data_IF_517090110687
#
_entry.id   IF_517090110687
#
_cell.length_a   1.000
_cell.length_b   1.000
_cell.length_c   1.000
_cell.angle_alpha   90.00
_cell.angle_beta   90.00
_cell.angle_gamma   90.00
#
_symmetry.space_group_name_H-M   'P 1'
#
loop_
_entity.id
_entity.type
_entity.pdbx_description
1 polymer ?
#
# COMPACT_ATOMS: atom_id res chain seq x y z
N UNK A 1 10.88 3.36 10.86
CA UNK A 1 8.35 2.92 11.03
C UNK A 1 8.39 2.90 11.98
N UNK A 2 7.63 3.65 12.76
CA UNK A 2 7.38 3.53 14.10
C UNK A 2 5.92 3.38 14.48
N UNK A 3 5.11 4.15 13.40
CA UNK A 3 3.51 4.21 13.89
C UNK A 3 3.34 4.06 12.34
N UNK A 4 2.50 2.41 12.50
CA UNK A 4 1.41 2.10 11.31
C UNK A 4 0.23 2.52 11.31
N UNK A 5 -0.62 2.90 10.10
CA UNK A 5 -2.22 3.07 10.25
C UNK A 5 -2.60 1.85 9.44
N UNK A 6 -3.67 1.12 9.38
CA UNK A 6 -4.27 0.37 8.93
C UNK A 6 -5.65 1.27 8.83
N UNK A 7 -6.43 1.29 7.43
CA UNK A 7 -7.71 1.42 7.26
C UNK A 7 -8.63 0.21 7.04
N UNK A 8 -9.92 0.64 7.52
CA UNK A 8 -10.66 -1.02 7.82
C UNK A 8 -11.88 -0.16 7.16
N UNK A 9 -12.65 -1.04 6.56
CA UNK A 9 -14.22 -0.87 6.14
C UNK A 9 -14.58 -2.17 6.73
N UNK A 10 -14.40 -2.94 7.33
CA UNK A 10 -14.75 -4.43 8.10
C UNK A 10 -14.71 -5.38 6.56
N UNK A 11 -14.85 -5.37 5.40
CA UNK A 11 -14.59 -6.00 4.76
C UNK A 11 -13.58 -7.27 5.07
N UNK A 12 -13.50 -8.61 4.14
CA UNK A 12 -13.02 -9.84 4.11
C UNK A 12 -11.01 -9.20 3.75
N UNK A 13 -11.01 -8.36 2.91
CA UNK A 13 -10.24 -7.88 2.13
C UNK A 13 -9.08 -6.67 3.47
N UNK A 14 -10.22 -6.27 3.79
CA UNK A 14 -9.65 -5.03 4.37
C UNK A 14 -9.12 -5.72 6.02
N UNK A 15 -9.70 -6.59 6.59
CA UNK A 15 -9.37 -7.75 7.80
C UNK A 15 -7.95 -8.32 7.77
N UNK A 16 -7.83 -8.73 6.56
CA UNK A 16 -6.74 -9.17 5.79
C UNK A 16 -5.75 -8.11 6.08
N UNK A 17 -5.95 -7.17 5.33
CA UNK A 17 -4.63 -5.81 5.70
C UNK A 17 -4.80 -5.47 6.99
N UNK A 18 -5.87 -5.74 8.15
CA UNK A 18 -5.19 -5.47 9.45
C UNK A 18 -4.62 -6.32 9.89
N UNK A 19 -4.77 -7.78 9.88
CA UNK A 19 -3.79 -9.11 10.11
C UNK A 19 -2.74 -8.64 9.51
N UNK A 20 -2.62 -8.62 8.33
CA UNK A 20 -1.33 -8.23 8.02
C UNK A 20 -0.15 -6.95 8.71
N UNK A 21 -0.96 -6.02 8.46
CA UNK A 21 -0.15 -5.04 9.32
C UNK A 21 0.05 -5.06 11.08
N UNK A 22 -1.02 -5.90 11.87
CA UNK A 22 -0.38 -6.21 13.28
C UNK A 22 0.55 -7.00 13.03
N UNK A 23 0.94 -7.90 12.25
CA UNK A 23 2.00 -9.31 12.46
C UNK A 23 3.22 -7.99 11.61
N UNK A 24 2.91 -7.40 10.83
CA UNK A 24 4.19 -6.22 10.19
C UNK A 24 4.62 -5.42 11.43
N UNK A 25 3.74 -4.95 11.99
CA UNK A 25 4.23 -4.28 13.33
C UNK A 25 4.81 -4.79 14.30
N UNK A 26 4.42 -6.06 14.71
CA UNK A 26 5.06 -7.00 15.37
C UNK A 26 6.25 -6.89 15.10
N UNK A 27 6.49 -7.63 14.11
CA UNK A 27 7.82 -7.84 13.24
C UNK A 27 9.05 -6.15 13.37
N UNK A 28 8.30 -5.06 13.14
CA UNK A 28 8.96 -3.89 13.28
C UNK A 28 9.22 -2.69 14.76
N UNK A 29 8.35 -3.85 15.53
CA UNK A 29 8.43 -3.31 17.30
C UNK A 29 7.74 -1.92 16.93
N UNK A 30 6.67 -1.79 15.91
CA UNK A 30 5.55 -0.12 15.91
C UNK A 30 4.73 -0.34 16.53
N UNK A 31 3.92 0.37 16.96
CA UNK A 31 2.72 0.95 17.29
C UNK A 31 1.34 0.86 15.96
N UNK A 32 0.22 -0.10 16.11
CA UNK A 32 -0.35 -0.06 14.96
C UNK A 32 -1.89 1.15 15.78
N UNK A 33 -2.32 1.84 14.69
CA UNK A 33 -3.41 2.48 14.49
C UNK A 33 -4.74 1.91 14.01
N UNK A 34 -5.77 1.28 14.31
CA UNK A 34 -6.49 0.89 13.22
C UNK A 34 -7.77 2.04 13.38
N UNK A 35 -8.01 2.34 11.64
CA UNK A 35 -8.78 3.94 11.74
C UNK A 35 -9.87 3.07 10.99
N UNK A 36 -11.13 3.48 10.76
CA UNK A 36 -12.29 3.68 10.28
C UNK A 36 -13.17 4.52 10.17
N UNK A 37 -13.44 4.94 8.86
CA UNK A 37 -14.42 6.10 8.42
C UNK A 37 -15.70 5.72 8.12
N UNK A 38 -16.47 5.89 8.73
CA UNK A 38 -17.97 5.92 8.56
C UNK A 38 -18.64 6.97 8.13
N UNK A 39 -19.19 6.61 6.62
CA UNK A 39 -20.02 7.84 5.67
C UNK A 39 -21.83 8.19 6.49
N UNK A 40 -21.78 9.21 6.25
CA UNK A 40 -23.47 9.56 6.69
C UNK A 40 -24.34 9.22 5.85
N UNK A 41 -25.27 8.78 5.95
CA UNK A 41 -26.30 8.00 4.88
C UNK A 41 -26.28 9.81 3.68
N UNK A 42 -25.50 9.39 2.32
CA UNK A 42 -26.14 10.47 1.94
C UNK A 42 -27.88 11.00 1.13
N UNK A 43 -28.42 10.16 1.94
CA UNK A 43 -29.92 10.88 1.36
C UNK A 43 -30.93 11.57 2.32
N UNK A 44 -29.95 13.00 2.44
CA UNK A 44 -30.80 13.86 3.71
C UNK A 44 -31.64 14.65 2.39
N UNK A 45 -32.88 14.32 2.09
CA UNK A 45 -34.11 15.21 1.60
C UNK A 45 -34.08 16.64 2.62
N UNK A 46 -34.23 17.82 2.05
CA UNK A 46 -34.33 18.92 2.95
C UNK A 46 -35.97 19.11 4.06
N UNK A 47 -36.42 18.11 3.11
CA UNK A 47 -37.98 17.66 3.98
C UNK A 47 -37.94 16.48 5.14
N UNK A 48 -36.45 15.80 5.46
CA UNK A 48 -36.22 14.94 6.31
C UNK A 48 -36.05 15.65 8.05
N UNK A 49 -36.67 15.01 8.95
CA UNK A 49 -36.72 15.86 9.92
C UNK A 49 -35.63 15.58 10.64
N UNK A 50 -34.61 16.81 11.64
CA UNK A 50 -33.04 16.36 11.95
C UNK A 50 -33.47 15.48 13.02
N UNK A 51 -34.51 15.12 13.62
CA UNK A 51 -34.79 14.10 14.67
C UNK A 51 -34.05 12.05 14.33
N UNK A 52 -34.36 12.04 12.56
CA UNK A 52 -34.30 11.26 12.11
C UNK A 52 -32.99 11.00 11.45
N UNK A 53 -32.26 12.14 10.91
CA UNK A 53 -30.99 12.50 10.42
C UNK A 53 -30.15 11.62 11.60
N UNK A 54 -30.54 12.36 12.79
CA UNK A 54 -29.50 12.12 14.19
C UNK A 54 -29.63 10.98 14.52
N UNK A 55 -30.60 10.00 14.78
CA UNK A 55 -30.63 8.76 14.39
C UNK A 55 -30.57 7.80 13.56
N UNK A 56 -30.33 8.17 12.34
CA UNK A 56 -29.58 7.71 11.75
C UNK A 56 -27.68 7.36 11.51
N UNK A 57 -27.04 8.81 12.05
CA UNK A 57 -26.11 8.64 12.41
C UNK A 57 -25.69 8.10 13.70
N UNK A 58 -26.66 8.14 14.62
CA UNK A 58 -26.26 7.41 15.76
C UNK A 58 -26.04 5.82 15.30
N UNK A 59 -26.78 5.29 14.96
CA UNK A 59 -27.33 4.25 14.25
C UNK A 59 -25.57 3.54 13.30
N UNK A 60 -25.24 4.54 12.72
CA UNK A 60 -24.06 4.09 12.20
C UNK A 60 -22.92 4.04 12.75
N UNK A 61 -22.85 5.12 13.43
CA UNK A 61 -22.22 5.22 14.57
C UNK A 61 -21.78 3.85 15.75
N UNK A 62 -22.58 3.47 15.89
CA UNK A 62 -23.17 2.63 17.50
C UNK A 62 -22.63 1.08 16.70
N UNK A 63 -23.06 1.43 15.11
CA UNK A 63 -22.93 -0.23 14.12
C UNK A 63 -21.01 -0.02 14.24
N UNK A 64 -20.46 0.98 14.04
CA UNK A 64 -18.89 1.15 13.81
C UNK A 64 -18.36 0.66 15.14
N UNK A 65 -18.80 1.48 16.11
CA UNK A 65 -18.01 1.14 17.41
C UNK A 65 -18.21 -0.31 17.72
N UNK A 66 -18.97 -1.32 17.39
CA UNK A 66 -19.64 -2.56 17.94
C UNK A 66 -18.14 -3.28 16.93
N UNK A 67 -18.80 -3.03 15.67
CA UNK A 67 -17.36 -4.30 15.21
C UNK A 67 -16.12 -3.55 15.38
N UNK A 68 -15.78 -2.41 15.99
CA UNK A 68 -14.51 -1.93 15.95
C UNK A 68 -13.96 -2.41 17.26
N UNK A 69 -14.70 -2.81 18.60
CA UNK A 69 -14.70 -3.07 19.66
C UNK A 69 -14.41 -4.98 19.37
N UNK A 70 -15.35 -5.53 18.30
CA UNK A 70 -14.85 -7.23 18.07
C UNK A 70 -13.71 -7.14 17.88
N UNK A 71 -12.94 -6.04 16.79
CA UNK A 71 -11.95 -6.30 16.09
C UNK A 71 -10.73 -5.79 17.00
N UNK A 72 -11.08 -4.95 17.91
CA UNK A 72 -9.67 -4.52 18.94
C UNK A 72 -9.48 -5.80 19.92
N UNK A 73 -10.84 -6.47 20.14
CA UNK A 73 -10.38 -7.56 21.17
C UNK A 73 -9.66 -8.85 20.45
N UNK A 74 -10.27 -9.11 19.51
CA UNK A 74 -9.32 -9.99 18.47
C UNK A 74 -7.84 -9.84 18.14
N UNK A 75 -7.84 -8.67 18.03
CA UNK A 75 -5.99 -7.84 17.73
C UNK A 75 -5.42 -8.01 19.05
N UNK A 76 -6.16 -7.26 20.02
CA UNK A 76 -5.12 -7.60 21.33
C UNK A 76 -5.18 -8.94 21.88
N UNK A 77 -5.87 -9.73 21.70
CA UNK A 77 -5.80 -11.18 22.18
C UNK A 77 -4.45 -11.98 21.19
N UNK A 78 -4.79 -11.34 20.00
CA UNK A 78 -3.29 -11.99 19.09
C UNK A 78 -2.26 -12.03 18.99
N UNK A 79 -1.81 -10.44 19.03
CA UNK A 79 -0.87 -9.21 18.88
C UNK A 79 -0.52 -8.64 20.20
N UNK A 80 -1.16 -8.83 21.14
CA UNK A 80 -0.86 -7.67 22.58
C UNK A 80 0.67 -7.59 23.08
N UNK A 81 1.44 -7.64 22.10
CA UNK A 81 2.63 -7.62 22.34
C UNK A 81 3.02 -6.31 21.98
N UNK A 82 2.11 -5.90 21.10
CA UNK A 82 2.28 -3.98 20.64
C UNK A 82 1.32 -3.49 20.80
N UNK A 83 1.92 -2.41 21.23
CA UNK A 83 1.14 -0.63 20.85
C UNK A 83 -0.83 -0.99 19.64
N UNK A 84 -1.80 -1.36 20.08
CA UNK A 84 -2.67 -1.01 19.53
C UNK A 84 -3.71 -0.15 19.46
N UNK A 85 -4.00 0.72 18.64
CA UNK A 85 -4.93 2.08 19.01
C UNK A 85 -6.06 2.03 17.98
N UNK A 86 -7.28 2.17 18.18
CA UNK A 86 -7.97 2.89 17.42
C UNK A 86 -8.98 4.21 17.01
N UNK A 87 -8.98 4.23 16.22
CA UNK A 87 -10.05 5.78 15.35
C UNK A 87 -10.99 5.64 14.82
N UNK A 88 -12.12 6.06 14.91
CA UNK A 88 -13.53 5.86 14.03
C UNK A 88 -13.48 7.90 13.95
N UNK A 89 -14.24 8.01 12.76
CA UNK A 89 -14.06 8.86 12.22
C UNK A 89 -15.47 9.32 11.17
N UNK A 90 -16.63 9.94 11.40
CA UNK A 90 -17.48 10.29 10.04
C UNK A 90 -16.52 11.25 9.17
N UNK A 91 -16.52 10.50 8.50
CA UNK A 91 -16.28 11.67 6.63
C UNK A 91 -16.28 11.07 5.84
N UNK A 92 -15.76 11.84 4.72
CA UNK A 92 -15.33 11.21 3.52
C UNK A 92 -13.87 10.10 3.48
N UNK A 93 -14.22 8.78 3.40
CA UNK A 93 -13.32 7.51 3.49
C UNK A 93 -11.96 8.04 3.65
N UNK A 94 -11.76 8.30 2.19
CA UNK A 94 -9.99 8.83 1.79
C UNK A 94 -9.25 9.84 2.19
N UNK A 95 -10.22 11.08 2.35
CA UNK A 95 -9.96 12.63 2.63
C UNK A 95 -9.60 12.03 4.38
N UNK A 96 -10.60 11.51 5.52
CA UNK A 96 -10.29 11.65 6.62
C UNK A 96 -9.16 10.62 7.23
N UNK A 97 -9.37 9.66 6.79
CA UNK A 97 -8.30 8.16 6.86
C UNK A 97 -6.87 9.40 6.29
N UNK A 98 -6.37 9.70 5.55
CA UNK A 98 -4.89 10.64 5.24
C UNK A 98 -4.84 11.77 5.93
N UNK A 99 -5.67 12.26 5.73
CA UNK A 99 -5.61 13.71 7.27
C UNK A 99 -5.20 13.11 8.65
N UNK A 100 -6.03 12.24 8.90
CA UNK A 100 -5.86 11.37 9.94
C UNK A 100 -4.53 10.79 10.49
N UNK A 101 -4.26 9.84 9.37
CA UNK A 101 -2.93 9.52 9.26
C UNK A 101 -1.39 10.20 9.76
N UNK A 102 -1.36 11.37 8.65
CA UNK A 102 -0.22 12.77 8.45
C UNK A 102 -0.30 13.26 9.62
N UNK A 103 -1.90 13.50 10.23
CA UNK A 103 -1.66 14.75 11.34
C UNK A 103 -1.33 13.92 12.74
N UNK A 104 -1.59 12.81 12.88
CA UNK A 104 -1.05 11.90 13.82
C UNK A 104 0.72 11.30 13.41
N UNK A 105 1.35 11.98 12.16
CA UNK A 105 2.53 11.06 11.57
C UNK A 105 2.83 10.11 11.28
N UNK A 106 2.12 9.34 10.56
CA UNK A 106 2.37 7.89 10.25
C UNK A 106 3.31 7.85 9.15
N UNK A 107 3.80 6.69 10.15
CA UNK A 107 5.23 6.08 8.51
C UNK A 107 4.75 5.46 7.63
N UNK A 108 3.70 4.72 7.85
CA UNK A 108 3.27 4.08 7.02
C UNK A 108 1.50 3.50 6.96
N UNK A 109 1.09 3.95 5.98
CA UNK A 109 -0.70 3.49 5.72
C UNK A 109 -0.72 2.13 4.94
N UNK A 110 -1.29 1.46 5.07
CA UNK A 110 -2.16 0.46 5.04
C UNK A 110 -3.20 0.57 4.61
N UNK A 111 -3.50 -0.52 3.69
CA UNK A 111 -4.81 -0.87 3.20
C UNK A 111 -5.42 -1.91 2.32
N UNK A 112 -6.37 -2.33 2.22
CA UNK A 112 -6.50 -3.71 1.42
C UNK A 112 -6.51 -2.73 0.17
N UNK A 113 -6.15 -4.24 -0.88
CA UNK A 113 -6.56 -3.84 -2.10
C UNK A 113 -7.70 -3.30 -2.64
N UNK A 114 -8.78 -4.15 -2.42
CA UNK A 114 -10.21 -3.61 -2.62
C UNK A 114 -11.26 -3.50 -1.49
N UNK A 115 -11.84 -2.43 -1.20
CA UNK A 115 -12.57 -2.61 -0.27
C UNK A 115 -14.44 -3.33 -0.63
N UNK A 116 -15.37 -3.20 0.32
CA UNK A 116 -16.42 -3.73 0.55
C UNK A 116 -17.60 -2.77 -0.65
N UNK A 117 -17.64 -3.63 -1.63
CA UNK A 117 -18.43 -3.10 -2.58
C UNK A 117 -17.85 -3.46 -4.29
N UNK A 118 -16.60 -4.11 -4.51
CA UNK A 118 -16.54 -4.38 -6.02
C UNK A 118 -16.55 -5.36 -6.51
N UNK A 119 -17.37 -5.99 -7.24
CA UNK A 119 -17.88 -6.64 -7.92
C UNK A 119 -17.12 -7.26 -8.70
N UNK A 120 -16.25 -6.48 -9.63
CA UNK A 120 -15.49 -7.20 -10.39
C UNK A 120 -13.67 -7.05 -10.44
N UNK A 121 -12.83 -7.73 -10.48
CA UNK A 121 -11.06 -7.55 -11.44
C UNK A 121 -10.88 -6.21 -10.89
N UNK A 122 -10.87 -5.44 -10.73
CA UNK A 122 -10.19 -4.63 -9.95
C UNK A 122 -8.84 -4.61 -8.74
N UNK A 123 -8.00 -4.09 -9.39
CA UNK A 123 -6.62 -4.65 -8.36
C UNK A 123 -6.80 -3.63 -6.97
N UNK A 124 -7.60 -2.77 -7.26
CA UNK A 124 -7.58 -1.32 -6.44
C UNK A 124 -8.48 -0.38 -6.20
N UNK A 125 -9.30 -0.69 -5.11
CA UNK A 125 -10.63 -0.35 -4.69
C UNK A 125 -10.40 1.37 -4.94
N UNK A 126 -11.54 2.25 -5.42
CA UNK A 126 -11.92 3.63 -5.30
C UNK A 126 -11.09 4.18 -4.05
N UNK A 127 -11.17 3.84 -3.13
CA UNK A 127 -11.14 4.35 -1.52
C UNK A 127 -8.99 4.46 -1.77
N UNK A 128 -8.68 2.85 -1.98
CA UNK A 128 -7.63 2.91 -1.89
C UNK A 128 -6.40 3.81 -2.82
N UNK A 129 -6.76 3.77 -4.10
CA UNK A 129 -6.90 4.86 -4.85
C UNK A 129 -6.55 6.27 -4.64
N UNK A 130 -7.26 6.49 -4.10
CA UNK A 130 -7.57 7.69 -3.11
C UNK A 130 -6.45 7.67 -2.30
N UNK A 131 -6.42 7.38 -1.56
CA UNK A 131 -5.26 7.06 -0.32
C UNK A 131 -4.54 7.23 -0.47
N UNK A 132 -3.92 6.39 -1.93
CA UNK A 132 -2.31 6.67 -2.63
C UNK A 132 -2.14 8.00 -2.88
N UNK A 133 -3.25 8.86 -3.56
CA UNK A 133 -3.10 9.94 -4.03
C UNK A 133 -2.92 11.18 -3.39
N UNK A 134 -3.40 11.11 -2.39
CA UNK A 134 -3.84 12.39 -0.62
C UNK A 134 -2.83 11.86 0.08
N UNK A 135 -2.28 10.60 0.36
CA UNK A 135 -1.26 10.43 1.68
C UNK A 135 0.13 11.12 1.13
N UNK A 136 0.35 11.53 2.33
CA UNK A 136 1.54 12.28 2.77
C UNK A 136 2.94 11.05 2.76
N UNK A 137 2.59 9.64 4.11
CA UNK A 137 3.16 9.08 3.85
C UNK A 137 2.94 7.90 2.68
N UNK A 138 4.31 7.04 3.02
CA UNK A 138 4.26 5.58 2.38
C UNK A 138 2.68 4.95 2.50
N UNK A 139 2.12 4.15 1.31
CA UNK A 139 1.14 3.32 1.42
C UNK A 139 1.16 2.19 0.57
N UNK A 140 1.09 0.90 1.65
CA UNK A 140 1.04 -0.38 1.66
C UNK A 140 -0.56 -0.92 1.43
N UNK A 141 -0.23 -1.40 0.02
CA UNK A 141 -1.22 -2.07 -0.40
C UNK A 141 -1.03 -3.53 -0.15
N UNK A 142 -2.25 -4.45 0.71
CA UNK A 142 -2.43 -5.78 0.96
C UNK A 142 -3.25 -6.17 0.16
N UNK A 143 -3.01 -7.09 -0.92
CA UNK A 143 -4.55 -8.06 -1.71
C UNK A 143 -4.68 -8.89 -0.25
N UNK A 144 -6.00 -9.56 -1.31
CA UNK A 144 -6.60 -10.28 0.09
C UNK A 144 -6.20 -11.46 0.28
N UNK A 145 -5.29 -12.40 0.00
CA UNK A 145 -4.58 -13.85 0.16
C UNK A 145 -2.87 -13.41 0.64
N UNK A 146 -2.65 -12.38 0.42
CA UNK A 146 -1.47 -11.71 1.22
C UNK A 146 -1.15 -12.24 2.38
N UNK A 147 -0.61 -13.44 3.32
CA UNK A 147 0.06 -13.30 4.68
C UNK A 147 1.12 -12.80 4.81
N UNK A 148 1.43 -12.08 6.08
CA UNK A 148 2.70 -11.64 6.80
C UNK A 148 4.01 -12.07 6.21
N UNK A 149 4.60 -11.99 5.86
CA UNK A 149 6.09 -12.88 5.96
C UNK A 149 7.31 -11.31 6.03
N UNK A 150 8.68 -11.69 6.62
CA UNK A 150 9.39 -10.92 5.98
C UNK A 150 10.00 -11.33 4.74
N UNK A 151 9.70 -9.78 3.76
CA UNK A 151 10.25 -9.87 2.43
C UNK A 151 11.26 -9.98 2.03
N UNK A 152 11.68 -11.26 1.38
CA UNK A 152 13.13 -12.07 1.40
C UNK A 152 13.76 -11.11 -0.06
N UNK A 153 12.68 -10.53 -0.74
CA UNK A 153 12.80 -10.28 -2.02
C UNK A 153 11.95 -9.29 -2.25
N UNK A 154 12.55 -7.52 -1.93
CA UNK A 154 12.02 -6.08 -2.30
C UNK A 154 12.15 -5.80 -3.23
N UNK A 155 11.55 -5.99 -4.70
CA UNK A 155 11.47 -4.93 -6.06
C UNK A 155 11.14 -3.59 -5.94
N UNK A 156 12.23 -2.64 -6.29
CA UNK A 156 12.01 -1.38 -6.56
C UNK A 156 11.81 -1.33 -7.98
N UNK A 157 10.86 -1.00 -8.34
CA UNK A 157 10.50 -0.66 -9.92
C UNK A 157 10.96 0.59 -10.39
N UNK A 158 11.55 1.15 -11.59
CA UNK A 158 12.45 2.34 -11.23
C UNK A 158 12.80 2.40 -12.76
N UNK A 159 12.42 4.00 -13.17
CA UNK A 159 12.71 4.51 -14.54
C UNK A 159 14.12 5.29 -14.90
N UNK A 160 15.00 4.75 -13.65
CA UNK A 160 16.40 5.26 -13.59
C UNK A 160 16.89 6.98 -13.71
N UNK A 161 15.74 7.51 -13.45
CA UNK A 161 16.01 9.34 -13.27
C UNK A 161 16.28 9.57 -11.48
N UNK A 162 16.95 10.64 -11.39
CA UNK A 162 17.38 11.26 -10.52
C UNK A 162 16.34 11.30 -8.91
N UNK A 163 15.45 11.75 -9.48
CA UNK A 163 14.46 12.33 -8.53
C UNK A 163 14.53 11.01 -7.43
N UNK A 164 14.44 9.31 -8.35
CA UNK A 164 14.26 7.84 -7.35
C UNK A 164 15.08 7.50 -6.31
N UNK A 165 16.71 8.58 -6.05
CA UNK A 165 17.29 8.24 -5.32
C UNK A 165 16.81 8.59 -3.83
N UNK A 166 16.12 9.50 -3.75
CA UNK A 166 15.38 10.11 -2.58
C UNK A 166 14.68 8.91 -2.17
N UNK A 167 13.72 8.27 -2.79
CA UNK A 167 12.98 7.53 -2.57
C UNK A 167 13.38 6.22 -2.21
N UNK A 168 14.55 5.66 -2.95
CA UNK A 168 14.93 4.76 -2.50
C UNK A 168 15.89 4.76 -0.70
N UNK A 169 15.89 5.74 -0.39
CA UNK A 169 16.98 6.18 0.77
C UNK A 169 15.69 5.82 1.87
N UNK A 170 14.58 6.09 1.33
CA UNK A 170 13.48 6.17 2.17
C UNK A 170 13.04 4.58 2.51
N UNK A 171 13.58 3.73 1.23
CA UNK A 171 12.87 2.72 1.29
C UNK A 171 13.95 1.16 2.05
N UNK A 172 15.37 1.84 2.30
CA UNK A 172 16.26 1.19 2.76
C UNK A 172 15.79 1.05 4.10
N UNK A 173 15.34 1.69 5.13
CA UNK A 173 15.14 1.38 6.55
C UNK A 173 13.98 0.24 6.69
N UNK A 174 13.38 0.50 5.73
CA UNK A 174 12.38 -0.58 5.46
C UNK A 174 12.93 -1.97 4.96
N UNK A 175 13.84 -2.00 4.03
CA UNK A 175 13.88 -3.39 3.60
C UNK A 175 14.90 -3.50 4.23
N UNK A 176 15.99 -2.98 5.33
CA UNK A 176 16.84 -3.24 6.84
C UNK A 176 16.16 -4.12 7.67
N UNK A 177 14.84 -3.78 7.93
CA UNK A 177 13.80 -4.21 8.90
C UNK A 177 13.24 -5.80 8.70
N UNK A 178 12.77 -6.00 7.03
CA UNK A 178 12.79 -7.00 6.59
C UNK A 178 13.81 -8.11 6.02
N UNK A 179 15.13 -7.42 6.43
CA UNK A 179 16.58 -8.15 6.04
C UNK A 179 16.62 -8.48 4.44
N UNK A 180 15.90 -7.59 3.44
CA UNK A 180 15.72 -7.76 2.37
C UNK A 180 16.55 -8.02 1.11
N UNK A 181 16.49 -8.62 0.00
CA UNK A 181 17.39 -8.11 -0.92
C UNK A 181 16.74 -7.10 -1.58
N UNK A 182 17.32 -6.09 -1.96
CA UNK A 182 16.36 -5.03 -2.68
C UNK A 182 16.99 -5.22 -3.79
N UNK A 183 15.65 -4.78 -4.53
CA UNK A 183 16.44 -5.86 -6.49
C UNK A 183 15.59 -4.73 -7.20
N UNK A 184 16.75 -3.86 -8.01
CA UNK A 184 16.17 -2.59 -8.74
C UNK A 184 15.89 -3.43 -10.15
N UNK A 185 14.87 -3.44 -10.69
CA UNK A 185 14.23 -3.90 -12.23
C UNK A 185 13.80 -2.34 -12.54
N UNK A 186 14.26 -2.48 -13.72
CA UNK A 186 14.15 -1.40 -15.19
C UNK A 186 13.52 -2.41 -16.30
N UNK A 187 12.49 -1.57 -16.33
CA UNK A 187 11.74 -2.42 -18.07
C UNK A 187 11.98 -1.81 -18.75
N UNK A 188 12.82 -2.29 -20.16
CA UNK A 188 13.39 -0.97 -20.86
C UNK A 188 12.04 -1.64 -22.35
N UNK A 189 10.90 -0.82 -22.82
CA UNK A 189 9.76 -0.52 -23.36
C UNK A 189 10.07 -0.82 -25.06
N UNK A 190 11.70 -0.45 -25.25
CA UNK A 190 12.68 -0.19 -26.35
C UNK A 190 13.39 -1.38 -26.41
N UNK A 191 12.94 -2.41 -27.97
CA UNK A 191 14.25 -3.10 -28.33
C UNK A 191 15.88 -2.61 -28.40
N UNK A 192 16.47 -2.17 -27.15
CA UNK A 192 18.10 -1.20 -27.26
C UNK A 192 18.90 -2.89 -27.53
N UNK A 193 19.75 -2.70 -28.85
CA UNK A 193 20.56 -3.64 -28.85
C UNK A 193 21.64 -4.01 -27.75
N UNK A 194 21.90 -2.93 -26.52
CA UNK A 194 23.07 -2.68 -25.93
C UNK A 194 22.71 -2.93 -24.35
N UNK A 195 21.56 -4.06 -23.90
CA UNK A 195 20.52 -4.52 -22.70
C UNK A 195 22.33 -5.10 -21.80
N UNK A 196 23.30 -5.19 -21.86
CA UNK A 196 24.35 -5.59 -20.92
C UNK A 196 24.68 -4.28 -20.57
N UNK A 197 25.21 -3.53 -21.77
CA UNK A 197 25.81 -2.30 -21.23
C UNK A 197 25.00 -1.26 -20.09
N UNK A 198 23.64 -1.02 -20.38
CA UNK A 198 22.79 -0.56 -19.53
C UNK A 198 22.88 -1.30 -18.09
N UNK A 199 23.14 -2.96 -18.11
CA UNK A 199 22.55 -3.28 -17.10
C UNK A 199 24.04 -3.05 -15.95
N UNK A 200 25.01 -3.03 -16.68
CA UNK A 200 26.33 -2.87 -15.90
C UNK A 200 26.16 -1.34 -15.66
N UNK A 201 26.24 -0.13 -16.29
CA UNK A 201 25.88 1.24 -15.66
C UNK A 201 25.40 1.05 -14.48
N UNK A 202 23.73 0.30 -14.92
CA UNK A 202 23.00 0.81 -13.61
C UNK A 202 22.98 0.34 -12.61
N UNK A 203 23.77 -1.38 -12.71
CA UNK A 203 24.56 -1.93 -11.18
C UNK A 203 25.70 -0.96 -10.57
N UNK A 204 26.39 -0.38 -11.65
CA UNK A 204 27.34 0.71 -10.94
C UNK A 204 26.58 1.93 -10.17
N UNK A 205 26.10 2.26 -10.91
CA UNK A 205 24.95 3.77 -10.59
C UNK A 205 24.20 3.06 -8.87
N UNK A 206 23.60 1.98 -8.76
CA UNK A 206 23.10 1.41 -7.78
C UNK A 206 24.34 1.65 -6.72
N UNK A 207 25.32 0.53 -6.79
CA UNK A 207 26.33 0.69 -5.62
C UNK A 207 27.17 1.74 -5.58
N UNK A 208 27.18 3.04 -6.24
CA UNK A 208 27.52 4.44 -5.96
C UNK A 208 26.45 5.17 -4.99
N UNK A 209 25.06 5.00 -5.19
CA UNK A 209 23.91 6.05 -4.77
C UNK A 209 23.15 5.12 -3.65
N UNK A 210 23.65 4.15 -3.37
CA UNK A 210 22.71 3.45 -2.83
C UNK A 210 23.53 2.30 -1.55
N UNK A 211 23.37 3.32 -0.46
CA UNK A 211 24.36 2.24 0.85
C UNK A 211 23.63 1.16 1.56
N UNK A 212 23.06 0.21 0.64
CA UNK A 212 22.61 -1.31 1.27
C UNK A 212 23.37 -2.52 0.79
N UNK A 213 23.86 -2.89 1.35
CA UNK A 213 24.87 -4.60 0.88
C UNK A 213 24.07 -5.06 0.57
N UNK A 214 22.75 -5.02 0.19
CA UNK A 214 21.95 -6.41 0.05
C UNK A 214 21.15 -5.65 -1.64
N UNK A 215 21.89 -5.54 -2.47
CA UNK A 215 21.26 -4.81 -3.83
C UNK A 215 21.49 -5.63 -4.56
N UNK A 216 21.36 -5.71 -5.82
CA UNK A 216 21.35 -6.04 -7.43
C UNK A 216 20.44 -5.19 -8.13
N UNK A 217 20.54 -5.72 -9.75
CA UNK A 217 19.91 -4.40 -10.66
C UNK A 217 19.60 -5.92 -11.97
N UNK A 218 18.53 -5.58 -12.01
CA UNK A 218 17.93 -6.04 -13.24
C UNK A 218 16.99 -5.23 -14.59
N UNK A 219 17.74 -5.96 -16.04
CA UNK A 219 16.78 -5.44 -16.77
C UNK A 219 15.94 -6.43 -17.55
N UNK A 220 14.39 -5.58 -17.60
CA UNK A 220 13.73 -6.88 -18.63
C UNK A 220 13.10 -6.14 -19.85
N UNK A 221 13.17 -6.82 -21.08
CA UNK A 221 12.97 -6.31 -22.41
C UNK A 221 11.24 -6.86 -22.35
N UNK A 222 10.54 -5.85 -22.25
CA UNK A 222 9.12 -5.80 -22.42
C UNK A 222 8.44 -4.74 -23.31
N UNK A 223 7.48 -4.88 -24.45
CA UNK A 223 7.07 -3.41 -24.92
C UNK A 223 5.84 -3.02 -24.33
N UNK A 224 5.50 -3.46 -23.21
CA UNK A 224 4.89 -3.95 -21.73
C UNK A 224 5.43 -3.88 -20.63
N UNK A 225 5.60 -2.27 -19.92
CA UNK A 225 6.48 -2.37 -18.83
C UNK A 225 5.80 -3.49 -17.59
N UNK A 226 5.04 -3.24 -17.53
CA UNK A 226 3.79 -3.97 -16.64
C UNK A 226 3.99 -5.68 -16.88
N UNK A 227 3.83 -5.71 -18.01
CA UNK A 227 4.09 -6.97 -18.22
C UNK A 227 5.27 -7.84 -17.90
N UNK A 228 5.89 -6.79 -18.34
CA UNK A 228 8.02 -7.06 -17.68
C UNK A 228 8.31 -7.48 -16.51
N UNK A 229 7.39 -6.02 -15.79
CA UNK A 229 7.25 -6.46 -14.38
C UNK A 229 6.18 -7.88 -13.56
N UNK A 230 5.40 -7.68 -14.03
CA UNK A 230 4.81 -8.89 -13.45
C UNK A 230 5.31 -10.52 -14.02
N UNK A 231 6.18 -10.29 -15.33
CA UNK A 231 6.69 -11.77 -15.42
C UNK A 231 8.29 -11.80 -14.79
N UNK A 232 8.43 -10.63 -14.05
CA UNK A 232 9.92 -11.14 -13.06
C UNK A 232 9.75 -11.45 -11.96
N UNK A 233 8.76 -10.60 -10.93
CA UNK A 233 7.63 -11.16 -10.09
C UNK A 233 7.39 -12.53 -9.76
N UNK A 234 6.79 -13.39 -11.45
CA UNK A 234 6.61 -14.77 -11.20
C UNK A 234 7.94 -15.19 -11.04
N UNK A 235 8.75 -15.04 -12.54
CA UNK A 235 9.83 -15.88 -12.40
C UNK A 235 11.15 -15.92 -10.91
N UNK A 236 10.95 -14.40 -10.01
CA UNK A 236 12.06 -14.18 -8.80
C UNK A 236 11.61 -14.72 -8.18
N UNK A 237 10.40 -15.40 -8.05
CA UNK A 237 9.62 -15.34 -6.11
C UNK A 237 9.52 -13.90 -5.43
N UNK A 238 9.27 -13.25 -5.85
CA UNK A 238 9.39 -11.48 -5.63
C UNK A 238 8.39 -11.76 -4.22
N UNK A 239 8.53 -11.15 -3.23
CA UNK A 239 7.81 -11.30 -1.92
C UNK A 239 6.99 -9.92 -1.67
N UNK A 240 7.95 -8.68 -2.36
CA UNK A 240 7.09 -7.63 -2.24
C UNK A 240 7.55 -6.54 -3.94
N UNK A 241 6.83 -6.29 -3.88
CA UNK A 241 7.09 -4.76 -4.58
C UNK A 241 7.10 -3.44 -4.51
N UNK A 242 7.90 -2.85 -4.87
CA UNK A 242 7.70 -0.67 -4.12
C UNK A 242 8.00 -0.26 -5.67
N UNK A 243 6.89 0.80 -5.59
CA UNK A 243 7.24 1.56 -7.23
C UNK A 243 7.04 2.99 -6.60
N UNK A 244 7.72 4.06 -7.54
CA UNK A 244 7.50 5.21 -6.69
C UNK A 244 6.44 5.45 -7.46
N UNK A 245 5.76 7.09 -6.83
CA UNK A 245 4.21 7.49 -7.53
C UNK A 245 4.30 8.78 -7.83
N UNK A 246 4.35 9.70 -8.95
CA UNK A 246 4.10 11.03 -9.12
C UNK A 246 2.64 11.30 -9.58
N UNK A 247 2.38 12.00 -8.57
CA UNK A 247 0.78 12.34 -8.00
C UNK A 247 -0.11 13.07 -9.65
N UNK A 248 0.59 13.14 -10.52
CA UNK A 248 -0.15 13.05 -11.81
C UNK A 248 -0.45 11.97 -12.76
N UNK A 249 0.51 10.95 -12.45
CA UNK A 249 0.57 9.47 -13.21
C UNK A 249 0.15 8.72 -13.05
N UNK A 250 0.43 7.99 -11.54
CA UNK A 250 -0.09 7.09 -10.65
C UNK A 250 -1.52 6.56 -11.21
N UNK A 251 -2.77 7.20 -11.01
CA UNK A 251 -3.87 6.65 -11.57
C UNK A 251 -4.02 6.22 -13.36
N UNK A 252 -3.51 6.88 -13.81
CA UNK A 252 -3.22 6.56 -15.59
C UNK A 252 -2.44 4.90 -15.46
N UNK A 253 -1.64 4.77 -14.58
CA UNK A 253 -0.77 3.68 -14.92
C UNK A 253 -1.85 2.53 -14.41
N UNK A 254 -2.11 2.81 -12.86
CA UNK A 254 -3.00 1.75 -12.35
C UNK A 254 -4.26 1.48 -13.39
N UNK A 255 -4.79 2.38 -14.20
CA UNK A 255 -6.09 2.52 -14.39
C UNK A 255 -6.28 1.80 -16.15
N UNK A 256 -5.02 1.65 -16.41
CA UNK A 256 -4.93 0.86 -17.57
C UNK A 256 -5.81 -0.27 -17.70
N UNK A 257 -6.71 -0.50 -18.21
CA UNK A 257 -7.33 -2.01 -18.05
C UNK A 257 -6.25 -3.42 -18.48
N UNK A 258 -4.76 -3.46 -18.83
CA UNK A 258 -4.74 -4.15 -19.10
C UNK A 258 -3.36 -4.54 -17.73
N UNK A 259 -3.30 -3.36 -16.59
CA UNK A 259 -2.33 -3.21 -15.54
C UNK A 259 -2.70 -4.38 -14.42
N UNK A 260 -4.70 -3.64 -14.55
CA UNK A 260 -5.33 -4.06 -13.40
C UNK A 260 -5.76 -5.81 -13.91
N UNK A 261 -5.60 -6.34 -14.94
CA UNK A 261 -5.72 -7.79 -15.33
C UNK A 261 -4.50 -8.19 -15.21
N UNK A 262 -3.20 -8.12 -15.36
CA UNK A 262 -1.88 -8.13 -14.55
C UNK A 262 -1.35 -8.76 -13.63
N UNK A 263 -1.45 -7.41 -13.05
CA UNK A 263 -1.16 -7.81 -11.07
C UNK A 263 -2.46 -8.61 -10.80
N UNK A 264 -3.50 -8.97 -11.33
CA UNK A 264 -4.39 -9.99 -10.84
C UNK A 264 -3.37 -11.69 -11.12
N UNK A 265 -2.35 -11.89 -11.73
CA UNK A 265 -1.88 -12.62 -11.61
C UNK A 265 -0.99 -12.75 -10.28
N UNK A 266 -0.93 -11.66 -9.69
CA UNK A 266 0.01 -12.01 -8.62
C UNK A 266 -0.98 -11.89 -6.79
N UNK A 267 -1.76 -12.68 -6.76
CA UNK A 267 -2.90 -11.96 -5.26
C UNK A 267 -2.46 -12.04 -4.28
N UNK A 268 -1.23 -12.60 -4.05
CA UNK A 268 -0.26 -12.75 -2.67
C UNK A 268 0.87 -11.67 -2.76
N UNK A 269 1.03 -10.91 -3.55
CA UNK A 269 2.30 -9.51 -3.57
C UNK A 269 2.00 -8.48 -3.22
N UNK A 270 2.52 -7.92 -2.34
CA UNK A 270 2.06 -6.42 -1.42
C UNK A 270 2.49 -5.93 -2.24
N UNK A 271 2.32 -4.38 -2.54
CA UNK A 271 2.60 -3.18 -3.37
C UNK A 271 2.93 -2.25 -2.52
N UNK A 272 4.09 -1.66 -2.14
CA UNK A 272 4.52 -0.91 -1.27
C UNK A 272 4.57 0.55 -2.49
N UNK A 273 3.18 1.74 -2.24
CA UNK A 273 4.00 3.13 -3.09
C UNK A 273 4.37 3.72 -2.42
N UNK A 274 5.30 4.39 -2.58
CA UNK A 274 6.41 5.68 -2.41
C UNK A 274 6.23 7.08 -3.04
N UNK A 275 6.22 7.91 -2.35
CA UNK A 275 5.51 9.38 -3.00
C UNK A 275 7.04 10.03 -3.07
N UNK A 276 6.90 10.30 -4.06
CA UNK A 276 8.27 11.63 -4.89
C UNK A 276 7.76 12.87 -3.70
N UNK A 277 8.97 12.89 -2.87
CA UNK A 277 8.86 14.08 -2.01
C UNK A 277 8.78 15.42 -2.51
N UNK A 278 7.64 16.20 -2.39
CA UNK A 278 7.37 17.52 -3.02
C UNK A 278 8.76 18.62 -2.44
#
# INVERSE_FOLDING_TARGET
MKKLFVATDFSDVSLNAVKYAADLAVHMKASLTIIHVYESPMFYTAEMPYTAIEAAENLARTEADSKMNTLMQQMRQSHGIIEINQVIKRGISAETITETADGDGADLLIAGATGAGVVERTLVGSTTTALINKSKCQVLIVPEKATFKPAAKLVYTTDLKDDNIKAVNELIPFATSMNSELIFLFVDDKIHTDSEKISEDMSHKIRQLVHYPKTSGYICTDPNVMNGISLFIQKQNVDMVAMLTHPRKFPQMLWDKSLTKKFSYHPDVPLLVMHANH
#
